data_IF_990647333090
#
_entry.id   IF_990647333090
#
_cell.length_a   1.000
_cell.length_b   1.000
_cell.length_c   1.000
_cell.angle_alpha   90.00
_cell.angle_beta   90.00
_cell.angle_gamma   90.00
#
_symmetry.space_group_name_H-M   'P 1'
#
loop_
_entity.id
_entity.type
_entity.pdbx_description
1 polymer ?
#
# COMPACT_ATOMS: atom_id res chain seq x y z
N UNK A 1 -37.57 6.38 45.32
CA UNK A 1 -36.09 5.86 46.19
C UNK A 1 -35.51 6.73 47.38
N UNK A 2 -35.44 5.99 48.29
CA UNK A 2 -35.18 6.91 49.78
C UNK A 2 -33.84 7.14 49.65
N UNK A 3 -33.48 7.93 50.40
CA UNK A 3 -31.43 7.85 50.89
C UNK A 3 -31.37 6.23 51.19
N UNK A 4 -31.92 6.00 52.30
CA UNK A 4 -32.05 4.85 53.24
C UNK A 4 -31.80 3.59 52.18
N UNK A 5 -32.65 3.75 51.09
CA UNK A 5 -32.90 2.35 50.28
C UNK A 5 -31.01 2.61 49.40
N UNK A 6 -31.41 3.30 48.61
CA UNK A 6 -29.88 3.77 47.79
C UNK A 6 -28.52 3.17 49.15
N UNK A 7 -28.58 3.62 50.16
CA UNK A 7 -27.30 3.56 51.03
C UNK A 7 -27.64 1.61 51.48
N UNK A 8 -28.32 1.32 51.27
CA UNK A 8 -29.18 -0.03 51.85
C UNK A 8 -28.78 -1.27 50.49
N UNK A 9 -28.70 -0.51 49.26
CA UNK A 9 -28.53 -1.46 48.17
C UNK A 9 -26.62 -0.99 47.68
N UNK A 10 -26.46 0.13 48.13
CA UNK A 10 -24.79 -0.02 47.75
C UNK A 10 -23.81 -0.90 48.92
N UNK A 11 -24.78 -0.80 50.30
CA UNK A 11 -24.25 -1.35 51.34
C UNK A 11 -24.23 -3.09 51.05
N UNK A 12 -25.34 -3.90 50.02
CA UNK A 12 -24.66 -4.95 49.85
C UNK A 12 -23.94 -5.25 49.23
N UNK A 13 -23.25 -4.25 48.03
CA UNK A 13 -22.19 -4.57 47.60
C UNK A 13 -21.41 -4.90 48.13
N UNK A 14 -20.85 -3.63 49.13
CA UNK A 14 -19.89 -3.39 49.80
C UNK A 14 -19.57 -4.84 50.59
N UNK A 15 -20.56 -5.37 51.58
CA UNK A 15 -20.44 -6.63 51.81
C UNK A 15 -20.72 -7.77 51.33
N UNK A 16 -19.88 -7.79 50.07
CA UNK A 16 -19.69 -9.02 49.00
C UNK A 16 -21.26 -10.17 48.67
N UNK A 17 -22.55 -8.84 48.85
CA UNK A 17 -23.53 -9.49 47.51
C UNK A 17 -24.64 -10.01 49.19
N UNK A 18 -24.08 -9.86 50.00
CA UNK A 18 -24.73 -9.70 51.24
C UNK A 18 -25.68 -8.55 51.91
N UNK A 19 -27.18 -8.76 51.62
CA UNK A 19 -28.19 -7.69 52.06
C UNK A 19 -28.33 -7.42 53.62
N UNK A 20 -28.00 -6.58 54.20
CA UNK A 20 -28.60 -5.99 55.61
C UNK A 20 -29.61 -5.22 55.58
N UNK A 21 -30.74 -5.24 56.12
CA UNK A 21 -31.98 -4.21 56.14
C UNK A 21 -31.11 -3.31 57.20
N UNK A 22 -31.38 -1.91 56.30
CA UNK A 22 -31.14 -0.87 56.77
C UNK A 22 -31.84 -0.72 58.23
N UNK A 23 -31.41 -0.78 59.77
CA UNK A 23 -32.62 -0.19 60.92
C UNK A 23 -31.74 0.59 61.76
N UNK A 24 -32.45 1.49 62.24
CA UNK A 24 -32.07 2.49 63.61
C UNK A 24 -32.22 2.19 64.39
N UNK A 25 -33.03 1.35 65.34
CA UNK A 25 -33.29 0.95 66.68
C UNK A 25 -32.81 -0.56 66.62
N UNK A 26 -31.71 -1.01 67.28
CA UNK A 26 -31.01 -2.23 67.78
C UNK A 26 -32.07 -3.06 68.82
N UNK A 27 -32.22 -2.10 69.62
CA UNK A 27 -32.82 -2.57 71.11
C UNK A 27 -33.46 -1.54 72.02
N UNK A 28 -34.66 -1.93 72.68
CA UNK A 28 -35.67 -0.96 72.90
C UNK A 28 -35.63 -1.89 74.33
N UNK A 29 -35.31 -0.97 75.37
CA UNK A 29 -35.62 -1.27 77.07
C UNK A 29 -36.96 -0.70 77.71
N UNK A 30 -37.16 -1.44 78.81
CA UNK A 30 -38.03 -0.76 79.42
C UNK A 30 -37.60 0.19 80.91
N UNK A 31 -38.31 1.01 81.60
CA UNK A 31 -37.94 1.73 82.44
C UNK A 31 -36.98 0.70 83.72
N UNK A 32 -37.46 -0.66 83.93
CA UNK A 32 -36.55 -1.59 84.53
C UNK A 32 -35.39 -2.53 83.82
N UNK A 33 -35.27 -1.93 82.75
CA UNK A 33 -34.23 -2.70 81.90
C UNK A 33 -34.66 -3.97 81.14
N UNK A 34 -35.56 -4.64 81.23
CA UNK A 34 -36.40 -5.53 80.35
C UNK A 34 -36.59 -5.18 78.98
N UNK A 35 -35.98 -6.05 78.16
CA UNK A 35 -35.52 -6.11 76.78
C UNK A 35 -36.91 -6.26 76.53
N UNK A 36 -37.77 -5.19 75.32
CA UNK A 36 -39.02 -4.70 74.94
C UNK A 36 -38.79 -5.45 73.34
N UNK A 37 -37.62 -4.64 72.54
CA UNK A 37 -37.71 -5.10 71.18
C UNK A 37 -36.42 -5.25 71.18
N UNK A 38 -35.72 -6.28 70.06
CA UNK A 38 -34.21 -6.34 69.62
C UNK A 38 -34.40 -6.99 68.07
N UNK A 39 -33.60 -6.43 67.50
CA UNK A 39 -33.47 -6.54 65.97
C UNK A 39 -33.12 -7.53 65.75
N UNK A 40 -32.98 -8.60 65.38
CA UNK A 40 -31.94 -9.62 64.88
C UNK A 40 -31.23 -9.33 63.22
N UNK A 41 -29.80 -9.48 63.58
CA UNK A 41 -29.14 -9.22 62.03
C UNK A 41 -29.63 -9.93 61.07
N UNK A 42 -30.90 -10.08 60.39
CA UNK A 42 -30.82 -11.38 59.04
C UNK A 42 -29.63 -10.58 57.83
N UNK A 43 -29.50 -11.32 57.23
CA UNK A 43 -28.93 -11.28 55.96
C UNK A 43 -28.92 -12.22 55.19
N UNK A 44 -29.36 -11.62 54.01
CA UNK A 44 -30.08 -12.35 52.44
C UNK A 44 -28.73 -12.15 51.46
N UNK A 45 -28.37 -13.26 51.16
CA UNK A 45 -27.58 -13.31 49.62
C UNK A 45 -27.93 -13.07 48.46
N UNK A 46 -27.83 -12.07 48.00
CA UNK A 46 -28.85 -11.30 46.92
C UNK A 46 -27.83 -11.34 45.58
N UNK A 47 -26.32 -11.37 45.55
CA UNK A 47 -25.28 -11.87 44.56
C UNK A 47 -23.95 -12.69 45.31
N UNK A 48 -23.54 -13.67 44.28
CA UNK A 48 -21.88 -14.09 44.79
C UNK A 48 -20.82 -12.98 44.84
N UNK A 49 -20.39 -12.97 45.86
CA UNK A 49 -19.03 -12.83 46.25
C UNK A 49 -18.43 -11.96 45.01
N UNK A 50 -18.19 -12.72 43.68
CA UNK A 50 -17.26 -12.64 42.48
C UNK A 50 -18.25 -11.62 41.90
N UNK A 51 -19.50 -11.95 42.02
CA UNK A 51 -20.56 -10.47 41.35
C UNK A 51 -19.74 -9.28 42.17
N UNK A 52 -20.15 -9.39 43.57
CA UNK A 52 -19.95 -8.08 44.25
C UNK A 52 -18.67 -7.41 44.03
N UNK A 53 -17.18 -8.46 44.25
CA UNK A 53 -16.20 -7.58 43.78
C UNK A 53 -15.88 -7.07 42.03
N UNK A 54 -16.71 -8.16 41.30
CA UNK A 54 -16.51 -7.61 40.18
C UNK A 54 -17.20 -5.86 39.90
N UNK A 55 -18.44 -6.09 40.90
CA UNK A 55 -18.89 -4.40 40.66
C UNK A 55 -18.16 -4.03 42.08
N UNK A 56 -17.55 -4.12 42.65
CA UNK A 56 -16.70 -3.03 43.47
C UNK A 56 -15.47 -2.85 42.05
N UNK A 57 -14.83 -3.31 41.65
CA UNK A 57 -14.20 -3.15 40.82
C UNK A 57 -14.43 -1.94 39.56
N UNK A 58 -15.62 -1.89 38.69
CA UNK A 58 -16.31 -1.09 37.84
C UNK A 58 -16.47 0.04 38.48
N UNK A 59 -16.86 0.03 39.86
CA UNK A 59 -17.65 0.92 40.71
C UNK A 59 -16.27 1.90 41.49
N UNK A 60 -14.87 1.20 40.79
CA UNK A 60 -13.85 2.32 41.49
C UNK A 60 -13.27 2.89 40.44
N UNK A 61 -13.78 2.74 39.27
CA UNK A 61 -13.53 3.72 37.91
C UNK A 61 -13.88 4.97 37.79
N UNK A 62 -14.85 5.03 38.20
CA UNK A 62 -15.51 7.06 38.49
C UNK A 62 -14.60 7.53 39.54
N UNK A 63 -13.94 6.97 40.64
CA UNK A 63 -12.78 7.59 41.78
C UNK A 63 -12.14 7.44 41.07
N UNK A 64 -11.35 6.74 40.18
CA UNK A 64 -9.95 6.55 39.86
C UNK A 64 -9.63 7.42 39.07
N UNK A 65 -10.26 7.67 37.82
CA UNK A 65 -10.39 8.34 36.52
C UNK A 65 -11.63 8.78 35.91
N UNK A 66 -12.67 8.90 36.46
CA UNK A 66 -14.04 9.21 36.32
C UNK A 66 -15.02 10.65 36.54
N UNK A 67 -15.84 10.00 36.62
CA UNK A 67 -16.84 11.40 37.36
C UNK A 67 -17.20 11.46 38.31
N UNK A 68 -16.30 11.05 39.30
CA UNK A 68 -16.24 11.47 40.62
C UNK A 68 -15.01 11.10 41.03
N UNK A 69 -14.12 11.70 40.55
CA UNK A 69 -12.22 10.95 40.91
C UNK A 69 -12.30 12.16 42.27
N UNK A 70 -12.71 13.30 42.08
CA UNK A 70 -12.53 14.94 43.21
C UNK A 70 -12.75 13.58 44.56
N UNK A 71 -13.85 12.97 44.93
CA UNK A 71 -14.10 12.70 46.15
C UNK A 71 -13.09 11.41 46.31
N UNK A 72 -12.12 10.98 45.87
CA UNK A 72 -10.93 10.02 46.09
C UNK A 72 -10.70 9.99 47.65
N UNK A 73 -10.52 9.18 48.60
CA UNK A 73 -9.89 9.17 49.73
C UNK A 73 -8.51 8.28 49.52
N UNK A 74 -7.58 9.06 49.34
CA UNK A 74 -5.79 8.80 49.67
C UNK A 74 -5.99 7.29 50.46
N UNK A 75 -5.40 6.13 49.88
CA UNK A 75 -5.12 5.06 50.41
C UNK A 75 -5.97 3.74 50.90
N UNK A 76 -7.65 4.45 50.95
CA UNK A 76 -8.60 3.77 50.92
C UNK A 76 -8.78 3.52 49.66
N UNK A 77 -9.70 1.73 49.75
CA UNK A 77 -10.45 1.57 48.05
C UNK A 77 -12.18 2.28 48.49
N UNK A 78 -12.39 3.00 47.56
CA UNK A 78 -13.41 3.53 47.62
C UNK A 78 -13.98 3.47 46.27
N UNK A 79 -15.74 2.90 46.65
CA UNK A 79 -16.02 2.43 44.87
C UNK A 79 -17.25 3.20 45.44
N UNK A 80 -18.09 3.93 43.83
CA UNK A 80 -19.36 5.10 43.68
C UNK A 80 -19.45 5.32 42.46
N UNK A 81 -20.74 5.63 42.12
CA UNK A 81 -21.31 6.26 41.28
C UNK A 81 -22.32 7.37 41.35
N UNK A 82 -21.92 8.46 40.39
CA UNK A 82 -22.79 9.64 40.66
C UNK A 82 -24.28 9.12 39.71
N UNK A 83 -25.42 9.83 40.17
CA UNK A 83 -26.04 10.01 39.47
C UNK A 83 -27.13 11.33 38.62
N UNK A 84 -27.65 11.52 37.75
CA UNK A 84 -28.42 12.56 37.86
C UNK A 84 -29.67 12.35 37.24
N UNK A 85 -30.62 13.49 37.28
CA UNK A 85 -31.99 13.26 36.60
C UNK A 85 -31.91 14.26 35.34
N UNK A 86 -32.74 13.72 34.42
CA UNK A 86 -32.94 14.77 33.10
C UNK A 86 -33.42 15.78 33.93
N UNK A 87 -33.16 17.18 33.15
CA UNK A 87 -33.38 18.74 33.53
C UNK A 87 -32.45 18.96 34.83
N UNK A 88 -31.49 17.87 35.24
CA UNK A 88 -30.50 18.32 36.38
C UNK A 88 -31.59 18.77 37.60
N UNK A 89 -32.85 18.18 37.80
CA UNK A 89 -34.01 17.83 39.15
C UNK A 89 -32.88 17.37 40.50
N UNK A 90 -32.25 16.05 40.10
CA UNK A 90 -31.81 15.78 41.44
C UNK A 90 -29.77 14.96 41.26
N UNK A 91 -29.16 15.31 42.09
CA UNK A 91 -27.76 15.44 42.14
C UNK A 91 -27.39 14.12 43.24
N UNK A 92 -26.99 12.87 42.36
CA UNK A 92 -26.61 11.46 43.68
C UNK A 92 -25.12 11.62 43.91
N UNK A 93 -24.39 11.04 44.61
CA UNK A 93 -23.61 10.38 44.73
C UNK A 93 -23.78 8.77 45.90
N UNK A 94 -23.96 7.87 45.08
CA UNK A 94 -23.70 6.90 45.97
C UNK A 94 -22.29 5.63 45.89
N UNK A 95 -21.97 5.42 47.41
CA UNK A 95 -20.74 4.50 47.20
C UNK A 95 -20.12 3.90 48.72
N UNK A 96 -19.49 3.29 48.51
CA UNK A 96 -18.68 2.82 49.79
C UNK A 96 -17.29 2.45 49.65
N UNK A 97 -16.64 2.10 51.23
CA UNK A 97 -15.45 1.29 51.38
C UNK A 97 -15.90 0.15 52.62
N UNK A 98 -15.11 -1.40 52.65
CA UNK A 98 -15.23 -1.66 53.55
C UNK A 98 -15.76 -1.44 55.19
N UNK A 99 -15.58 -0.25 55.63
CA UNK A 99 -16.24 0.39 56.90
C UNK A 99 -17.39 1.45 56.57
N UNK A 100 -17.81 1.57 55.47
CA UNK A 100 -19.06 2.56 55.47
C UNK A 100 -19.68 2.49 53.72
N UNK A 101 -21.37 2.53 53.73
CA UNK A 101 -21.42 3.18 52.58
C UNK A 101 -22.28 4.49 52.66
N UNK A 102 -22.74 5.46 52.03
CA UNK A 102 -23.34 6.83 52.19
C UNK A 102 -23.67 6.63 50.48
N UNK A 103 -24.98 7.81 50.69
CA UNK A 103 -25.33 7.52 49.49
C UNK A 103 -25.96 9.51 49.78
N UNK A 104 -25.57 10.16 48.58
CA UNK A 104 -25.80 11.69 48.89
C UNK A 104 -27.02 12.00 48.25
N UNK A 105 -28.21 12.65 48.25
CA UNK A 105 -29.14 13.05 47.34
C UNK A 105 -29.02 14.76 47.73
N UNK A 106 -29.09 15.36 46.46
CA UNK A 106 -29.19 17.05 46.63
C UNK A 106 -29.87 17.54 45.64
N UNK A 107 -31.24 18.00 45.61
CA UNK A 107 -32.66 18.42 45.32
C UNK A 107 -33.26 19.53 45.65
N UNK A 108 -33.74 19.71 45.66
CA UNK A 108 -35.42 20.91 45.90
C UNK A 108 -36.08 19.78 46.74
N UNK A 109 -36.90 20.66 47.64
CA UNK A 109 -37.93 19.78 47.86
C UNK A 109 -39.13 19.80 46.64
N UNK A 110 -39.35 21.00 45.89
CA UNK A 110 -40.00 20.95 45.21
C UNK A 110 -39.07 20.83 43.78
N UNK A 111 -39.97 20.45 42.99
CA UNK A 111 -39.34 19.85 41.38
C UNK A 111 -39.00 21.29 40.68
N UNK A 112 -37.13 21.51 40.57
CA UNK A 112 -36.34 22.70 40.51
C UNK A 112 -35.00 22.83 39.99
N UNK A 113 -35.03 23.28 38.70
CA UNK A 113 -32.99 22.73 38.23
C UNK A 113 -32.32 22.95 39.08
N UNK A 114 -31.32 22.08 39.44
CA UNK A 114 -30.42 22.39 40.35
C UNK A 114 -29.05 22.57 39.72
N UNK A 115 -28.69 23.73 39.60
CA UNK A 115 -27.75 25.07 39.44
C UNK A 115 -26.91 25.15 40.04
N UNK A 116 -25.68 24.84 39.75
CA UNK A 116 -24.26 24.61 40.63
C UNK A 116 -22.78 24.88 39.90
N UNK A 117 -22.00 25.62 40.25
CA UNK A 117 -20.97 25.77 39.41
C UNK A 117 -19.54 24.58 39.77
N UNK A 118 -18.86 23.73 38.83
CA UNK A 118 -18.09 23.23 38.79
C UNK A 118 -18.28 21.74 39.55
N UNK A 119 -17.95 21.36 40.46
CA UNK A 119 -18.17 19.86 41.20
C UNK A 119 -20.11 19.70 41.42
N UNK A 120 -19.87 18.61 40.98
CA UNK A 120 -21.87 18.30 41.85
C UNK A 120 -21.74 17.89 43.23
N UNK A 121 -22.53 18.61 43.41
CA UNK A 121 -22.78 19.21 45.09
C UNK A 121 -23.09 17.99 45.89
N UNK A 122 -23.97 17.21 45.47
CA UNK A 122 -23.85 15.71 46.23
C UNK A 122 -22.91 14.83 46.34
N UNK A 123 -21.56 14.72 45.41
CA UNK A 123 -20.13 14.91 45.68
C UNK A 123 -19.60 15.72 46.19
N UNK A 124 -19.90 16.75 46.50
CA UNK A 124 -18.65 17.67 47.44
C UNK A 124 -19.26 17.01 48.68
N UNK A 125 -20.61 16.97 49.39
CA UNK A 125 -21.26 16.61 50.72
C UNK A 125 -20.40 15.04 51.07
N UNK A 126 -20.67 14.41 50.05
CA UNK A 126 -19.73 13.13 50.15
C UNK A 126 -18.39 12.80 50.25
N UNK A 127 -17.99 14.06 49.43
CA UNK A 127 -15.82 13.87 49.37
C UNK A 127 -15.97 13.87 50.82
N UNK A 128 -16.65 15.74 50.93
CA UNK A 128 -16.35 15.89 53.03
C UNK A 128 -16.14 14.76 53.80
N UNK A 129 -17.67 14.42 53.72
CA UNK A 129 -17.83 13.02 54.88
C UNK A 129 -16.79 12.21 54.76
N UNK A 130 -16.86 11.93 53.57
CA UNK A 130 -15.81 10.29 53.88
C UNK A 130 -14.79 10.35 53.94
N UNK A 131 -14.15 11.48 53.31
CA UNK A 131 -12.69 12.19 54.03
C UNK A 131 -13.18 12.24 55.73
N UNK A 132 -13.44 13.10 56.08
CA UNK A 132 -13.47 13.01 57.72
C UNK A 132 -13.55 11.99 58.70
N UNK A 133 -14.53 10.62 58.02
CA UNK A 133 -15.05 9.92 58.91
C UNK A 133 -13.74 8.61 58.68
N UNK A 134 -13.08 8.86 57.91
CA UNK A 134 -11.75 7.99 57.23
C UNK A 134 -10.53 8.50 57.69
N UNK A 135 -10.26 9.62 58.65
CA UNK A 135 -9.14 9.85 58.67
C UNK A 135 -7.93 9.56 59.84
N UNK A 136 -8.30 8.57 60.97
CA UNK A 136 -8.44 7.95 61.85
C UNK A 136 -8.32 6.20 61.83
N UNK A 137 -9.31 5.58 60.68
CA UNK A 137 -9.63 4.54 60.79
C UNK A 137 -8.35 3.71 59.89
N UNK A 138 -7.77 2.40 60.55
CA UNK A 138 -7.41 2.07 59.72
C UNK A 138 -7.26 1.02 58.27
N UNK A 139 -6.61 2.25 56.86
CA UNK A 139 -6.46 1.91 55.90
C UNK A 139 -6.77 0.32 55.33
N UNK A 140 -8.11 -0.13 54.29
CA UNK A 140 -8.66 -1.07 53.95
C UNK A 140 -8.92 -1.02 52.47
N UNK A 141 -8.56 -1.83 51.87
CA UNK A 141 -8.78 -2.73 50.48
C UNK A 141 -9.84 -3.59 50.53
N UNK A 142 -10.24 -3.65 48.93
CA UNK A 142 -11.16 -4.42 48.37
C UNK A 142 -10.59 -5.99 48.68
N UNK A 143 -10.78 -7.13 49.32
CA UNK A 143 -10.36 -8.41 48.82
C UNK A 143 -10.88 -9.23 48.24
N UNK A 144 -10.41 -9.66 46.77
CA UNK A 144 -10.47 -10.67 45.92
C UNK A 144 -10.62 -11.80 46.84
N UNK A 145 -12.25 -12.37 46.32
CA UNK A 145 -12.69 -13.54 46.55
C UNK A 145 -12.07 -15.18 45.89
N UNK A 146 -12.13 -15.91 46.40
CA UNK A 146 -11.72 -17.28 45.15
C UNK A 146 -12.94 -17.16 43.91
N UNK A 147 -12.59 -17.96 43.15
CA UNK A 147 -13.26 -18.02 41.50
C UNK A 147 -13.25 -16.67 40.66
N UNK A 148 -12.45 -15.84 41.08
CA UNK A 148 -12.23 -14.62 40.19
C UNK A 148 -10.82 -15.16 39.04
N UNK A 149 -11.66 -15.41 37.37
CA UNK A 149 -10.30 -15.76 37.04
C UNK A 149 -10.86 -14.83 35.83
N UNK A 150 -9.56 -14.74 35.46
CA UNK A 150 -8.70 -13.41 33.89
C UNK A 150 -8.76 -14.24 32.57
N UNK A 151 -9.17 -13.61 31.63
CA UNK A 151 -9.49 -13.73 30.46
C UNK A 151 -8.94 -12.50 29.59
N UNK A 152 -8.03 -12.51 28.31
CA UNK A 152 -8.30 -11.74 27.35
C UNK A 152 -8.91 -11.58 26.39
N UNK A 153 -10.04 -10.47 26.37
CA UNK A 153 -11.18 -10.35 25.74
C UNK A 153 -10.76 -9.21 24.68
N UNK A 154 -11.65 -9.43 23.18
CA UNK A 154 -11.69 -8.13 22.70
C UNK A 154 -12.46 -7.09 23.26
N UNK A 155 -11.73 -5.73 23.36
CA UNK A 155 -12.35 -4.42 23.46
C UNK A 155 -13.80 -3.97 23.25
N UNK A 156 -13.98 -4.39 21.41
CA UNK A 156 -15.41 -3.76 20.88
C UNK A 156 -16.19 -5.05 21.20
N UNK A 157 -15.95 -6.44 21.39
CA UNK A 157 -17.10 -7.06 21.07
C UNK A 157 -17.21 -7.94 22.16
N UNK A 158 -16.64 -7.33 23.43
CA UNK A 158 -16.87 -8.38 25.06
C UNK A 158 -16.52 -9.76 24.84
N UNK A 159 -16.00 -10.58 23.57
CA UNK A 159 -15.49 -11.88 23.07
C UNK A 159 -14.58 -12.22 23.52
N UNK A 160 -13.97 -13.93 23.40
CA UNK A 160 -12.74 -14.20 23.24
C UNK A 160 -12.35 -13.21 22.30
N UNK A 161 -10.48 -13.22 21.95
CA UNK A 161 -9.72 -12.32 20.76
C UNK A 161 -9.35 -13.40 19.40
N UNK A 162 -9.66 -12.90 18.05
CA UNK A 162 -8.63 -13.95 18.06
C UNK A 162 -7.60 -13.03 17.01
N UNK A 163 -6.40 -13.40 16.56
CA UNK A 163 -5.12 -12.69 15.32
C UNK A 163 -5.98 -11.31 14.90
N UNK A 164 -7.29 -11.06 14.60
CA UNK A 164 -7.93 -10.19 13.81
C UNK A 164 -7.72 -8.71 14.99
N UNK A 165 -8.48 -9.49 15.84
CA UNK A 165 -8.19 -8.72 17.17
C UNK A 165 -6.95 -7.48 17.48
N UNK A 166 -5.86 -8.30 18.10
CA UNK A 166 -4.44 -7.75 18.06
C UNK A 166 -4.22 -7.07 16.71
N UNK A 167 -4.43 -7.08 15.17
CA UNK A 167 -3.94 -6.58 14.22
C UNK A 167 -4.92 -5.66 13.63
N UNK A 168 -5.98 -5.06 14.44
CA UNK A 168 -7.03 -4.28 14.24
C UNK A 168 -5.88 -3.04 13.50
N UNK A 169 -6.64 -1.77 12.91
CA UNK A 169 -5.77 -0.62 11.96
C UNK A 169 -5.57 0.17 13.36
N UNK A 170 -6.20 0.63 14.64
CA UNK A 170 -6.37 1.14 15.87
C UNK A 170 -5.88 0.73 16.35
N UNK A 171 -4.77 0.00 16.50
CA UNK A 171 -3.69 -0.79 17.47
C UNK A 171 -4.72 -1.93 18.11
N UNK A 172 -3.95 -2.40 18.95
CA UNK A 172 -3.98 -3.98 19.53
C UNK A 172 -5.19 -4.03 20.60
N UNK A 173 -6.60 -4.32 19.99
CA UNK A 173 -8.02 -4.34 20.50
C UNK A 173 -7.99 -5.66 21.68
N UNK A 174 -7.27 -6.18 22.39
CA UNK A 174 -7.08 -7.15 23.08
C UNK A 174 -6.72 -6.46 24.44
N UNK A 175 -7.72 -6.54 25.80
CA UNK A 175 -6.98 -6.65 27.06
C UNK A 175 -7.61 -7.83 27.66
N UNK A 176 -6.55 -7.48 29.51
CA UNK A 176 -7.24 -8.48 30.23
C UNK A 176 -8.32 -7.81 30.83
N UNK A 177 -9.45 -8.75 31.31
CA UNK A 177 -10.48 -9.03 32.64
C UNK A 177 -10.66 -9.77 33.32
N UNK A 178 -11.36 -9.14 34.18
CA UNK A 178 -11.73 -10.36 35.26
C UNK A 178 -13.14 -10.86 35.24
N UNK A 179 -13.43 -11.90 35.62
CA UNK A 179 -15.00 -12.86 35.12
C UNK A 179 -14.91 -13.70 36.50
N UNK A 180 -15.93 -13.88 36.97
CA UNK A 180 -16.95 -14.66 37.86
C UNK A 180 -16.28 -16.60 37.47
N UNK A 181 -15.96 -17.14 38.05
CA UNK A 181 -15.34 -18.25 37.06
C UNK A 181 -16.41 -19.01 36.89
N UNK A 182 -16.58 -19.56 35.76
CA UNK A 182 -17.69 -19.96 35.08
C UNK A 182 -18.41 -19.45 33.64
N UNK A 183 -18.14 -17.75 33.83
CA UNK A 183 -18.68 -17.15 33.05
C UNK A 183 -17.71 -16.02 32.41
N UNK A 184 -17.18 -16.40 32.33
CA UNK A 184 -15.64 -16.09 31.20
C UNK A 184 -16.36 -16.51 29.68
N UNK A 185 -16.41 -15.43 28.77
CA UNK A 185 -17.06 -15.66 27.36
C UNK A 185 -16.51 -16.84 26.58
N UNK A 186 -17.41 -18.00 25.77
CA UNK A 186 -17.06 -19.11 24.91
C UNK A 186 -17.02 -18.54 23.31
N UNK A 187 -17.25 -17.69 23.22
CA UNK A 187 -17.75 -17.32 21.51
C UNK A 187 -16.29 -16.45 21.09
N UNK A 188 -15.62 -16.46 20.20
CA UNK A 188 -14.89 -15.81 19.37
C UNK A 188 -15.12 -14.42 18.74
N UNK A 189 -14.43 -13.96 18.85
CA UNK A 189 -14.52 -12.46 18.39
C UNK A 189 -15.15 -12.61 17.00
N UNK A 190 -16.43 -11.86 16.41
CA UNK A 190 -17.18 -12.14 15.01
C UNK A 190 -16.90 -10.45 14.68
N UNK A 191 -16.16 -9.41 15.30
CA UNK A 191 -16.40 -8.02 15.12
C UNK A 191 -15.49 -7.66 14.16
N UNK A 192 -14.33 -8.14 14.76
CA UNK A 192 -13.11 -8.42 13.44
C UNK A 192 -12.98 -9.28 12.55
N UNK A 193 -13.09 -8.59 11.22
CA UNK A 193 -12.73 -9.66 10.03
C UNK A 193 -11.63 -9.08 9.15
N UNK A 194 -11.36 -10.54 8.41
CA UNK A 194 -10.44 -9.84 7.21
C UNK A 194 -11.46 -10.02 6.15
N UNK A 195 -10.72 -9.28 5.37
CA UNK A 195 -11.40 -8.84 3.62
C UNK A 195 -10.29 -9.19 2.84
N UNK A 196 -10.45 -9.70 1.88
CA UNK A 196 -9.22 -9.46 0.47
C UNK A 196 -10.06 -8.21 -0.28
N UNK A 197 -8.90 -6.85 -0.50
CA UNK A 197 -9.17 -5.97 -1.16
C UNK A 197 -8.48 -5.66 -2.08
N UNK A 198 -8.61 -4.77 -3.27
CA UNK A 198 -7.53 -4.34 -4.03
C UNK A 198 -7.07 -3.09 -3.83
N UNK A 199 -5.26 -3.40 -3.94
CA UNK A 199 -4.34 -2.10 -3.55
C UNK A 199 -4.55 -0.83 -4.54
N UNK A 200 -5.34 -0.96 -5.56
CA UNK A 200 -5.55 0.09 -6.42
C UNK A 200 -6.82 1.05 -5.99
N UNK A 201 -8.02 0.60 -5.71
CA UNK A 201 -9.24 0.91 -5.57
C UNK A 201 -9.60 1.04 -4.09
N UNK A 202 -8.72 0.42 -3.32
CA UNK A 202 -9.22 0.28 -1.92
C UNK A 202 -10.46 -0.98 -1.30
N UNK A 203 -11.53 -0.94 -2.75
CA UNK A 203 -12.70 -1.47 -2.55
C UNK A 203 -12.24 -3.17 -2.52
N UNK A 204 -13.56 -3.87 -2.06
CA UNK A 204 -13.41 -5.73 -2.33
C UNK A 204 -12.65 -6.07 -3.54
N UNK A 205 -11.83 -6.96 -3.68
CA UNK A 205 -11.02 -7.54 -4.56
C UNK A 205 -11.97 -8.27 -5.72
N UNK A 206 -12.06 -7.54 -7.11
CA UNK A 206 -12.88 -8.11 -8.20
C UNK A 206 -12.00 -9.85 -8.57
N UNK A 207 -12.73 -10.53 -9.29
CA UNK A 207 -11.85 -11.48 -10.61
C UNK A 207 -11.57 -10.47 -11.81
N UNK A 208 -10.96 -8.92 -11.64
CA UNK A 208 -10.06 -8.92 -12.68
C UNK A 208 -9.06 -8.53 -12.08
N UNK A 209 -9.00 -8.37 -10.77
CA UNK A 209 -7.63 -7.87 -10.04
C UNK A 209 -6.67 -9.05 -9.82
N UNK A 210 -5.46 -8.88 -10.19
CA UNK A 210 -4.75 -10.04 -10.33
C UNK A 210 -3.73 -10.07 -8.89
N UNK A 211 -2.84 -11.11 -8.47
CA UNK A 211 -2.99 -11.49 -7.65
C UNK A 211 -1.93 -10.52 -6.95
N UNK A 212 -1.14 -9.65 -7.27
CA UNK A 212 0.19 -8.70 -7.06
C UNK A 212 -1.06 -7.60 -6.75
N UNK A 213 -2.67 -6.97 -7.30
CA UNK A 213 -2.93 -5.77 -6.43
C UNK A 213 -3.91 -6.35 -5.92
N UNK A 214 -3.85 -7.74 -5.13
CA UNK A 214 -5.08 -8.24 -3.84
C UNK A 214 -3.99 -8.11 -2.70
N UNK A 215 -4.88 -7.67 -1.51
CA UNK A 215 -4.01 -7.82 -0.40
C UNK A 215 -5.16 -8.29 0.70
N UNK A 216 -5.16 -8.92 2.04
CA UNK A 216 -5.88 -8.88 2.84
C UNK A 216 -5.76 -7.86 4.22
N UNK A 217 -6.38 -7.31 4.43
CA UNK A 217 -6.76 -6.32 5.45
C UNK A 217 -7.91 -6.25 6.77
N UNK A 218 -7.54 -6.21 7.27
CA UNK A 218 -8.33 -5.75 8.81
C UNK A 218 -9.06 -4.79 8.96
N UNK A 219 -10.78 -5.14 9.25
CA UNK A 219 -11.89 -4.34 9.48
C UNK A 219 -12.83 -4.70 10.41
N UNK A 220 -13.66 -3.98 10.78
CA UNK A 220 -14.36 -3.73 11.68
C UNK A 220 -15.82 -4.49 10.73
N UNK A 221 -16.31 -5.12 11.60
CA UNK A 221 -17.86 -5.47 10.49
C UNK A 221 -19.47 -4.80 11.24
N UNK A 222 -19.02 -4.28 12.09
CA UNK A 222 -20.04 -3.84 13.11
C UNK A 222 -20.65 -2.44 11.84
N UNK A 223 -22.13 -2.12 12.37
CA UNK A 223 -22.76 -0.67 11.96
C UNK A 223 -21.74 0.44 13.02
N UNK A 224 -21.02 1.06 12.51
CA UNK A 224 -20.29 2.13 12.68
C UNK A 224 -20.49 3.79 12.13
N UNK A 225 -21.52 3.93 11.30
CA UNK A 225 -22.07 4.87 10.86
C UNK A 225 -22.30 5.58 11.66
N UNK A 226 -21.70 7.03 11.48
CA UNK A 226 -21.77 8.21 11.87
C UNK A 226 -20.66 7.95 13.48
N UNK A 227 -19.78 7.18 13.66
CA UNK A 227 -19.07 6.98 14.35
C UNK A 227 -17.87 7.27 13.96
N UNK A 228 -16.75 7.53 15.01
CA UNK A 228 -15.21 7.77 14.62
C UNK A 228 -14.37 6.35 14.45
N UNK A 229 -15.09 5.24 14.24
CA UNK A 229 -14.76 4.04 13.97
C UNK A 229 -15.12 3.57 12.54
N UNK A 230 -16.19 4.56 12.07
CA UNK A 230 -16.89 4.13 10.21
C UNK A 230 -15.49 3.76 9.78
N UNK A 231 -14.67 4.57 10.02
CA UNK A 231 -13.01 4.72 8.92
C UNK A 231 -12.50 3.41 9.18
N UNK A 232 -12.88 2.34 9.98
CA UNK A 232 -12.52 0.98 9.75
C UNK A 232 -13.16 -0.28 9.59
N UNK A 233 -14.18 0.46 8.68
CA UNK A 233 -15.07 -0.79 8.38
C UNK A 233 -14.94 -1.23 7.11
N UNK A 234 -15.56 -2.53 6.72
CA UNK A 234 -15.04 -3.00 5.15
C UNK A 234 -15.39 -2.51 4.54
N UNK A 235 -14.94 -2.35 2.97
CA UNK A 235 -15.57 -1.48 1.73
C UNK A 235 -16.52 -2.34 1.51
N UNK A 236 -17.97 -1.82 1.20
CA UNK A 236 -18.67 -2.64 0.24
C UNK A 236 -19.09 -2.54 -0.95
N UNK A 237 -18.31 -1.94 -1.96
CA UNK A 237 -17.84 -1.73 -3.36
C UNK A 237 -16.97 -2.62 -3.31
N UNK A 238 -17.18 -3.43 -4.80
CA UNK A 238 -16.31 -3.85 -5.74
C UNK A 238 -15.25 -3.85 -6.61
N UNK A 239 -14.05 -3.95 -6.51
CA UNK A 239 -13.07 -3.22 -7.72
C UNK A 239 -13.69 -3.37 -9.26
N UNK A 240 -13.81 -2.02 -9.66
CA UNK A 240 -14.43 -1.78 -11.39
C UNK A 240 -12.70 -1.18 -11.99
N UNK A 241 -12.00 -0.68 -11.26
CA UNK A 241 -10.98 -0.47 -11.67
C UNK A 241 -9.68 -1.18 -12.32
N UNK A 242 -9.66 -2.30 -11.96
CA UNK A 242 -9.03 -3.40 -12.43
C UNK A 242 -9.77 -3.77 -13.75
N UNK A 243 -10.99 -3.53 -14.14
CA UNK A 243 -11.58 -4.35 -15.05
C UNK A 243 -11.02 -3.65 -16.24
N UNK A 244 -11.33 -2.26 -16.01
CA UNK A 244 -11.47 -1.09 -17.02
C UNK A 244 -9.56 -0.88 -17.16
N UNK A 245 -8.97 -1.12 -16.28
CA UNK A 245 -7.18 -1.05 -16.64
C UNK A 245 -7.15 -2.42 -17.40
N UNK A 246 -7.55 -3.51 -17.07
CA UNK A 246 -7.69 -4.85 -18.37
C UNK A 246 -8.26 -4.46 -19.58
N UNK A 247 -9.30 -3.46 -19.79
CA UNK A 247 -10.34 -3.24 -20.77
C UNK A 247 -9.16 -2.73 -21.45
N UNK A 248 -8.41 -1.46 -21.27
CA UNK A 248 -7.79 -0.37 -21.63
C UNK A 248 -6.21 -1.11 -22.32
N UNK A 249 -5.47 -2.16 -21.77
CA UNK A 249 -4.50 -2.72 -21.95
C UNK A 249 -4.80 -3.60 -23.10
N UNK A 250 -5.82 -4.11 -23.20
CA UNK A 250 -6.05 -5.00 -24.47
C UNK A 250 -6.81 -4.42 -25.32
N UNK A 251 -7.50 -3.02 -25.43
CA UNK A 251 -7.43 -2.03 -26.18
C UNK A 251 -6.43 -1.58 -27.21
N UNK A 252 -5.04 -0.97 -26.24
CA UNK A 252 -3.91 -0.84 -26.52
C UNK A 252 -3.02 -1.72 -27.75
N UNK A 253 -3.05 -2.96 -26.91
CA UNK A 253 -2.69 -4.40 -27.73
C UNK A 253 -3.43 -4.43 -29.32
N UNK A 254 -4.62 -3.91 -29.20
CA UNK A 254 -5.74 -4.28 -30.94
C UNK A 254 -5.57 -3.17 -31.37
N UNK A 255 -4.80 -2.14 -31.30
CA UNK A 255 -4.50 -0.83 -31.37
C UNK A 255 -3.08 -0.77 -32.08
N UNK A 256 -2.47 -1.21 -31.48
CA UNK A 256 -0.45 -1.20 -32.02
C UNK A 256 -0.79 -2.31 -32.90
N UNK A 257 -1.58 -3.35 -32.69
CA UNK A 257 -1.65 -4.72 -33.83
C UNK A 257 -1.87 -3.89 -34.92
N UNK A 258 -3.13 -3.38 -35.18
CA UNK A 258 -3.77 -2.43 -36.29
C UNK A 258 -2.78 -1.53 -36.84
N UNK A 259 -2.39 -0.73 -36.22
CA UNK A 259 -0.93 0.25 -36.96
C UNK A 259 -0.51 -0.88 -37.87
N UNK A 260 0.26 -1.65 -37.28
CA UNK A 260 1.30 -2.60 -38.09
C UNK A 260 1.05 -3.70 -38.80
N UNK A 261 -0.20 -3.80 -38.96
CA UNK A 261 -0.87 -4.91 -40.10
C UNK A 261 -1.47 -3.69 -41.06
N UNK A 262 -1.75 -2.22 -40.79
CA UNK A 262 -1.39 -1.54 -41.92
C UNK A 262 -0.47 -0.89 -42.04
N UNK A 263 0.89 -1.07 -41.91
CA UNK A 263 2.16 -0.85 -42.51
C UNK A 263 2.48 -1.64 -43.03
N UNK A 264 2.46 -2.96 -42.73
CA UNK A 264 2.93 -4.42 -43.70
C UNK A 264 1.74 -4.56 -45.04
N UNK A 265 0.51 -3.89 -44.78
CA UNK A 265 -0.42 -4.41 -45.92
C UNK A 265 -0.16 -3.42 -46.49
N UNK A 266 0.20 -2.28 -47.07
CA UNK A 266 0.69 -0.89 -47.18
C UNK A 266 1.68 -0.93 -47.90
N UNK A 267 3.00 -2.22 -47.42
CA UNK A 267 4.04 -2.67 -48.48
C UNK A 267 3.63 -3.01 -49.28
N UNK A 268 4.13 -2.35 -51.07
CA UNK A 268 4.16 -2.96 -52.25
C UNK A 268 5.06 -3.98 -52.29
N UNK A 269 5.35 -5.09 -52.22
CA UNK A 269 6.51 -5.79 -52.49
C UNK A 269 6.78 -5.85 -53.58
N UNK A 270 5.75 -5.94 -54.97
CA UNK A 270 5.62 -6.10 -56.21
C UNK A 270 6.63 -5.14 -56.98
N UNK A 271 6.85 -4.12 -56.43
CA UNK A 271 7.14 -2.39 -57.02
C UNK A 271 8.89 -2.07 -56.15
N UNK A 272 8.89 -2.95 -55.20
CA UNK A 272 10.07 -2.32 -54.69
C UNK A 272 11.18 -2.75 -55.34
N UNK A 273 12.24 -1.31 -55.20
CA UNK A 273 13.70 -1.94 -55.36
C UNK A 273 14.56 -1.54 -54.45
N UNK A 274 15.73 -1.69 -54.83
CA UNK A 274 16.90 -1.07 -54.03
C UNK A 274 17.12 -0.13 -53.13
N UNK A 275 16.36 0.70 -53.52
CA UNK A 275 16.03 2.16 -52.64
C UNK A 275 15.02 2.28 -51.22
N UNK A 276 14.52 0.89 -51.76
CA UNK A 276 13.28 0.42 -50.68
C UNK A 276 13.54 0.30 -49.15
N UNK A 277 14.33 -0.97 -49.79
CA UNK A 277 14.91 -1.92 -48.55
C UNK A 277 15.15 -1.00 -47.17
N UNK A 278 15.54 -0.40 -46.81
CA UNK A 278 15.56 0.29 -45.69
C UNK A 278 13.74 0.73 -45.10
N UNK A 279 12.79 0.86 -46.19
CA UNK A 279 11.45 1.09 -45.70
C UNK A 279 11.20 -0.96 -45.33
N UNK A 280 11.50 -1.65 -45.86
CA UNK A 280 11.05 -2.94 -45.64
C UNK A 280 11.24 -3.03 -44.22
N UNK A 281 13.24 -2.77 -44.22
CA UNK A 281 13.27 -3.39 -42.85
C UNK A 281 12.84 -2.74 -41.48
N UNK A 282 12.60 -1.44 -42.01
CA UNK A 282 11.63 -0.65 -40.53
C UNK A 282 10.42 -1.26 -40.45
N UNK A 283 9.97 -1.79 -41.47
CA UNK A 283 8.50 -2.51 -40.98
C UNK A 283 8.81 -3.85 -40.10
N UNK A 284 9.51 -4.81 -40.92
CA UNK A 284 10.19 -5.88 -39.73
C UNK A 284 10.30 -5.70 -38.35
N UNK A 285 11.25 -4.31 -38.12
CA UNK A 285 11.96 -4.09 -36.75
C UNK A 285 10.87 -3.80 -35.88
N UNK A 286 9.60 -2.95 -36.52
CA UNK A 286 8.32 -2.63 -36.20
C UNK A 286 7.78 -4.06 -35.09
N UNK A 287 7.46 -4.74 -36.40
CA UNK A 287 6.70 -6.24 -36.20
C UNK A 287 7.96 -7.10 -34.57
N UNK A 288 8.72 -7.13 -35.46
CA UNK A 288 9.78 -7.97 -34.34
C UNK A 288 9.75 -7.11 -32.80
N UNK A 289 9.79 -5.93 -32.19
CA UNK A 289 9.43 -5.52 -31.30
C UNK A 289 8.17 -5.41 -30.49
N UNK A 290 7.06 -6.03 -30.96
CA UNK A 290 5.97 -6.35 -30.71
C UNK A 290 5.89 -7.12 -29.60
N UNK A 291 5.08 -7.44 -28.46
CA UNK A 291 5.10 -8.34 -27.35
C UNK A 291 4.41 -10.13 -28.43
N UNK A 292 4.56 -10.94 -27.13
CA UNK A 292 3.61 -11.80 -27.64
C UNK A 292 2.08 -11.70 -27.69
N UNK A 293 1.78 -11.02 -27.10
CA UNK A 293 0.28 -10.58 -27.23
C UNK A 293 -0.26 -10.13 -28.31
N UNK A 294 0.65 -9.05 -28.60
CA UNK A 294 0.44 -8.18 -29.80
C UNK A 294 0.43 -8.80 -30.98
N UNK A 295 1.99 -9.73 -31.09
CA UNK A 295 2.04 -10.08 -32.55
C UNK A 295 0.86 -11.36 -32.57
N UNK A 296 0.28 -11.78 -31.24
CA UNK A 296 -1.26 -13.09 -31.50
C UNK A 296 -2.20 -11.84 -32.23
N UNK A 297 -2.73 -10.58 -32.14
CA UNK A 297 -3.16 -10.11 -32.57
C UNK A 297 -3.56 -9.23 -33.57
N UNK A 298 -1.96 -9.23 -34.41
CA UNK A 298 -1.50 -9.07 -35.59
C UNK A 298 -2.75 -9.81 -36.80
N UNK A 299 -3.25 -9.37 -37.60
CA UNK A 299 -3.96 -10.26 -39.19
C UNK A 299 -3.09 -10.76 -39.68
N UNK A 300 -4.11 -12.46 -39.89
CA UNK A 300 -3.09 -13.27 -40.20
C UNK A 300 -2.45 -13.55 -41.51
N UNK A 301 -3.21 -12.20 -42.52
CA UNK A 301 -2.87 -12.75 -43.50
C UNK A 301 -1.36 -11.62 -43.87
N UNK A 302 -1.62 -10.52 -43.12
CA UNK A 302 -0.26 -9.51 -42.22
C UNK A 302 0.91 -10.20 -41.96
N UNK A 303 0.62 -11.48 -40.92
CA UNK A 303 1.99 -12.51 -40.39
C UNK A 303 2.25 -13.01 -41.63
N UNK A 304 1.30 -13.67 -43.09
CA UNK A 304 2.55 -14.12 -43.97
C UNK A 304 2.72 -13.31 -44.56
N UNK A 305 2.45 -11.92 -44.87
CA UNK A 305 3.20 -11.00 -45.38
C UNK A 305 4.50 -10.65 -45.23
N UNK A 306 4.76 -10.68 -43.73
CA UNK A 306 6.08 -10.36 -42.86
C UNK A 306 7.21 -11.40 -43.86
N UNK A 307 6.99 -12.76 -43.65
CA UNK A 307 7.94 -13.55 -44.48
C UNK A 307 7.99 -13.56 -46.33
N UNK A 308 6.84 -12.47 -46.77
CA UNK A 308 7.12 -12.38 -48.19
C UNK A 308 8.39 -11.11 -48.18
N UNK A 309 7.87 -10.39 -46.99
CA UNK A 309 8.71 -8.46 -47.46
C UNK A 309 9.96 -9.11 -46.94
N UNK A 310 10.05 -10.24 -45.92
CA UNK A 310 11.89 -10.84 -45.60
C UNK A 310 12.45 -11.19 -46.93
N UNK A 311 12.34 -12.24 -47.59
CA UNK A 311 12.26 -13.04 -48.85
C UNK A 311 12.18 -11.55 -49.95
N UNK A 312 12.07 -10.70 -49.84
CA UNK A 312 12.26 -9.55 -50.74
C UNK A 312 12.98 -8.24 -50.41
N UNK A 313 13.56 -8.61 -49.04
CA UNK A 313 14.48 -7.88 -48.51
C UNK A 313 15.55 -8.48 -49.25
N UNK A 314 15.88 -9.83 -48.76
CA UNK A 314 17.10 -10.79 -49.35
C UNK A 314 17.40 -10.98 -51.23
N UNK A 315 16.27 -11.27 -51.82
CA UNK A 315 15.97 -10.34 -53.08
C UNK A 315 16.95 -9.29 -53.16
N UNK A 316 16.61 -8.23 -53.25
CA UNK A 316 17.28 -7.23 -52.76
C UNK A 316 18.43 -6.55 -52.82
N UNK A 317 18.76 -7.35 -51.75
CA UNK A 317 20.27 -6.75 -51.24
C UNK A 317 20.90 -7.82 -52.44
N UNK A 318 20.52 -9.12 -52.35
CA UNK A 318 21.34 -9.84 -53.63
C UNK A 318 21.70 -8.66 -54.89
N UNK A 319 20.14 -8.16 -55.39
CA UNK A 319 20.00 -7.45 -56.89
C UNK A 319 21.02 -6.65 -56.27
N UNK A 320 21.27 -5.71 -55.44
CA UNK A 320 21.89 -4.58 -54.94
C UNK A 320 23.42 -5.06 -55.30
N UNK A 321 24.02 -6.14 -54.18
CA UNK A 321 24.99 -6.56 -54.29
C UNK A 321 25.55 -7.26 -55.95
N UNK A 322 25.03 -7.64 -56.84
CA UNK A 322 24.97 -8.06 -57.94
C UNK A 322 25.59 -7.18 -59.05
N UNK A 323 24.40 -5.59 -58.73
CA UNK A 323 24.85 -4.45 -59.35
C UNK A 323 25.88 -3.59 -59.12
N UNK A 324 26.23 -3.84 -57.94
CA UNK A 324 27.60 -2.92 -57.73
C UNK A 324 28.80 -3.89 -57.68
N UNK A 325 28.49 -5.28 -57.88
CA UNK A 325 29.47 -6.12 -58.61
C UNK A 325 29.80 -5.34 -59.67
N UNK A 326 28.75 -5.81 -60.80
CA UNK A 326 28.80 -5.04 -62.02
C UNK A 326 29.35 -3.69 -62.36
N UNK A 327 28.74 -2.51 -61.58
CA UNK A 327 29.85 -1.50 -62.18
C UNK A 327 31.11 -1.19 -61.25
N UNK A 328 31.63 -2.41 -60.35
CA UNK A 328 33.42 -2.32 -59.47
C UNK A 328 34.05 -3.12 -61.18
N UNK A 329 32.98 -4.61 -61.76
CA UNK A 329 33.45 -5.28 -62.84
C UNK A 329 33.99 -4.08 -64.07
N UNK A 330 33.29 -3.46 -64.55
CA UNK A 330 33.19 -2.40 -65.42
C UNK A 330 34.67 -1.32 -65.19
N UNK A 331 34.56 -0.93 -64.19
CA UNK A 331 36.11 -0.16 -63.56
C UNK A 331 37.31 -0.98 -63.38
N UNK A 332 37.41 -2.59 -63.03
CA UNK A 332 38.17 -3.27 -63.20
C UNK A 332 38.59 -3.48 -64.33
N UNK A 333 37.64 -3.96 -65.39
CA UNK A 333 38.26 -4.34 -66.93
C UNK A 333 38.78 -3.60 -67.74
N UNK A 334 38.49 -1.46 -67.22
CA UNK A 334 39.09 -0.96 -67.32
C UNK A 334 40.70 -0.56 -67.32
N UNK A 335 40.48 -0.85 -65.55
CA UNK A 335 42.42 -0.64 -64.97
C UNK A 335 42.96 -1.82 -65.93
N UNK A 336 42.54 -3.11 -66.24
CA UNK A 336 42.85 -3.73 -66.45
C UNK A 336 43.87 -4.08 -67.82
N UNK A 337 42.79 -3.03 -68.65
CA UNK A 337 43.90 -2.73 -69.70
C UNK A 337 44.76 -1.46 -70.05
N UNK A 338 44.86 -1.16 -68.53
CA UNK A 338 45.86 -0.02 -68.34
C UNK A 338 47.29 -0.70 -68.66
N UNK A 339 48.57 0.51 -68.89
CA UNK A 339 49.74 -0.48 -69.42
C UNK A 339 50.72 -0.60 -68.32
N UNK A 340 51.42 -1.53 -68.37
CA UNK A 340 52.21 -1.81 -67.24
C UNK A 340 53.00 -0.55 -67.12
N UNK A 341 53.66 0.03 -65.94
CA UNK A 341 54.17 0.73 -65.42
C UNK A 341 55.39 1.30 -65.75
N UNK A 342 56.12 -0.02 -66.15
CA UNK A 342 57.69 -0.19 -66.80
C UNK A 342 57.61 0.77 -68.45
N UNK A 343 56.36 0.70 -68.86
CA UNK A 343 55.94 0.54 -70.28
C UNK A 343 56.33 2.55 -70.26
N UNK A 344 56.09 3.49 -69.41
CA UNK A 344 56.11 4.99 -69.20
C UNK A 344 57.38 5.20 -69.31
N UNK A 345 57.47 6.63 -70.41
CA UNK A 345 58.96 6.96 -70.65
C UNK A 345 58.69 8.18 -70.22
N UNK A 346 59.56 9.45 -70.21
CA UNK A 346 59.58 10.95 -70.17
C UNK A 346 58.82 11.23 -71.61
N UNK A 347 59.06 10.77 -72.49
CA UNK A 347 58.58 11.27 -73.83
C UNK A 347 56.70 11.13 -74.00
N UNK A 348 56.20 10.11 -73.14
CA UNK A 348 54.84 9.41 -73.82
C UNK A 348 54.38 9.55 -72.16
N UNK A 349 54.86 10.35 -71.18
CA UNK A 349 53.86 9.71 -69.63
C UNK A 349 52.72 11.00 -69.70
N UNK A 350 52.70 12.24 -70.21
CA UNK A 350 51.80 13.06 -70.42
C UNK A 350 50.36 11.77 -71.12
N UNK A 351 51.11 11.90 -72.22
CA UNK A 351 49.72 10.84 -72.97
C UNK A 351 49.34 9.91 -72.18
N UNK A 352 50.35 9.07 -71.81
CA UNK A 352 49.09 8.36 -71.16
C UNK A 352 48.39 8.73 -69.73
N UNK A 353 48.91 10.36 -68.98
CA UNK A 353 48.23 10.43 -68.00
C UNK A 353 47.02 10.82 -68.33
N UNK A 354 46.65 11.71 -70.18
CA UNK A 354 45.48 12.21 -70.40
C UNK A 354 44.37 10.95 -70.92
N UNK A 355 44.97 10.33 -71.62
CA UNK A 355 44.49 9.45 -72.23
C UNK A 355 44.36 8.03 -71.54
N UNK A 356 45.20 7.57 -70.59
CA UNK A 356 44.31 6.47 -70.00
C UNK A 356 44.15 6.54 -68.02
N UNK A 357 45.00 7.22 -67.51
CA UNK A 357 44.84 7.32 -66.03
C UNK A 357 44.07 8.71 -65.53
N UNK A 358 43.86 9.39 -66.08
CA UNK A 358 42.49 10.34 -65.74
C UNK A 358 41.39 9.70 -66.06
N UNK A 359 41.15 9.40 -67.15
CA UNK A 359 39.90 8.65 -67.82
C UNK A 359 39.34 7.54 -66.62
N UNK A 360 40.66 6.81 -66.36
CA UNK A 360 40.50 5.58 -65.52
C UNK A 360 40.24 5.90 -64.00
N UNK A 361 40.73 7.41 -63.46
CA UNK A 361 40.87 7.59 -61.79
C UNK A 361 39.19 8.37 -62.15
N UNK A 362 38.59 8.93 -62.97
CA UNK A 362 37.58 9.38 -62.61
C UNK A 362 36.36 8.44 -62.91
N UNK A 363 36.22 7.34 -63.45
CA UNK A 363 35.32 6.39 -63.37
C UNK A 363 35.44 5.65 -61.88
N UNK A 364 36.62 5.27 -61.03
CA UNK A 364 37.02 5.37 -60.28
C UNK A 364 36.08 5.81 -58.88
N UNK A 365 36.49 7.15 -59.13
CA UNK A 365 36.48 8.13 -58.10
C UNK A 365 34.61 8.09 -58.08
N UNK A 366 33.66 7.94 -59.12
CA UNK A 366 32.17 8.03 -59.41
C UNK A 366 31.49 6.94 -58.92
N UNK A 367 32.35 6.28 -58.05
CA UNK A 367 32.27 4.05 -57.29
C UNK A 367 31.56 5.18 -55.92
N UNK A 368 31.22 4.48 -55.71
CA UNK A 368 30.39 4.15 -53.70
C UNK A 368 31.27 3.50 -53.29
N UNK A 369 31.56 3.49 -52.11
CA UNK A 369 32.22 3.01 -51.20
C UNK A 369 32.45 1.20 -51.17
N UNK A 370 31.19 0.89 -51.08
CA UNK A 370 30.90 -0.45 -51.08
C UNK A 370 31.14 -0.95 -52.50
N UNK A 371 31.37 -0.09 -53.78
CA UNK A 371 31.91 -0.78 -55.06
C UNK A 371 32.73 -0.65 -55.46
N UNK A 372 33.65 0.53 -54.86
CA UNK A 372 35.04 0.65 -54.91
C UNK A 372 36.02 -0.74 -54.39
N UNK A 373 35.42 -1.30 -52.81
CA UNK A 373 36.12 -2.33 -52.10
C UNK A 373 36.06 -3.33 -53.26
N UNK A 374 35.36 -3.42 -54.20
CA UNK A 374 35.39 -4.45 -54.75
C UNK A 374 35.46 -4.62 -56.27
N UNK A 375 36.44 -3.61 -56.96
CA UNK A 375 37.47 -3.41 -57.80
C UNK A 375 38.74 -3.99 -57.61
N UNK A 376 39.06 -4.81 -59.06
CA UNK A 376 40.35 -5.68 -59.30
C UNK A 376 41.45 -5.03 -59.35
N UNK A 377 42.72 -4.91 -60.02
CA UNK A 377 43.51 -4.45 -60.59
C UNK A 377 43.64 -2.85 -59.87
N UNK A 378 43.14 -2.60 -59.03
CA UNK A 378 43.28 -1.07 -58.68
C UNK A 378 44.64 -0.41 -58.23
N UNK A 379 45.69 -1.35 -58.09
CA UNK A 379 46.96 -1.10 -58.32
C UNK A 379 47.99 -1.21 -59.15
N UNK A 380 47.42 -1.23 -60.43
CA UNK A 380 47.66 -0.86 -61.48
C UNK A 380 47.39 0.78 -62.09
N UNK A 381 46.66 0.95 -61.53
CA UNK A 381 46.36 2.81 -61.82
C UNK A 381 47.20 3.30 -60.69
N UNK A 382 47.54 3.16 -59.45
CA UNK A 382 48.01 3.54 -58.57
C UNK A 382 49.59 3.70 -58.62
N UNK A 383 50.29 2.07 -59.20
CA UNK A 383 51.12 2.05 -59.74
C UNK A 383 51.84 3.25 -60.89
N UNK A 384 50.98 3.22 -62.01
CA UNK A 384 50.97 4.16 -62.76
C UNK A 384 50.86 5.77 -62.68
N UNK A 385 50.10 6.07 -61.96
CA UNK A 385 50.07 7.10 -61.03
C UNK A 385 51.73 7.95 -60.40
N UNK A 386 51.81 7.15 -59.68
CA UNK A 386 53.53 7.18 -58.41
C UNK A 386 54.54 7.14 -60.00
N UNK A 387 54.40 5.87 -61.00
CA UNK A 387 55.30 6.28 -61.82
C UNK A 387 55.36 7.38 -62.68
N UNK A 388 54.21 8.18 -63.04
CA UNK A 388 53.98 9.39 -63.64
C UNK A 388 54.95 10.79 -62.71
N UNK A 389 54.66 10.70 -61.52
CA UNK A 389 55.27 11.40 -60.48
C UNK A 389 56.76 11.38 -60.19
N UNK A 390 57.49 10.05 -60.86
CA UNK A 390 58.80 10.06 -60.77
C UNK A 390 59.29 10.21 -62.06
N UNK A 391 58.96 10.00 -62.97
CA UNK A 391 58.76 10.80 -64.60
C UNK A 391 59.64 12.18 -64.27
N UNK A 392 57.96 12.53 -63.91
CA UNK A 392 58.23 14.01 -63.91
C UNK A 392 58.87 15.34 -62.88
N UNK A 393 59.50 13.53 -61.86
CA UNK A 393 60.18 14.39 -60.89
C UNK A 393 61.66 14.07 -60.81
N UNK A 394 62.03 13.34 -62.04
CA UNK A 394 63.46 13.67 -62.96
C UNK A 394 64.06 14.79 -63.25
N UNK A 395 65.20 14.95 -63.01
CA UNK A 395 65.66 16.37 -62.97
C UNK A 395 66.41 16.24 -64.66
N UNK A 396 66.58 16.81 -65.33
CA UNK A 396 66.49 16.79 -66.69
C UNK A 396 68.34 17.60 -66.43
N UNK A 397 69.24 16.17 -67.09
CA UNK A 397 70.72 15.84 -66.53
C UNK A 397 71.44 17.36 -67.05
N UNK A 398 71.74 18.23 -65.96
CA UNK A 398 72.55 19.54 -66.50
C UNK A 398 74.09 18.94 -67.17
N UNK A 399 74.19 19.57 -68.18
CA UNK A 399 75.80 19.13 -68.58
C UNK A 399 77.05 20.41 -67.91
N UNK A 400 77.49 19.42 -67.55
CA UNK A 400 78.86 20.09 -66.69
C UNK A 400 79.94 21.03 -67.38
N UNK A 401 79.34 21.69 -66.63
CA UNK A 401 80.71 23.28 -66.77
C UNK A 401 81.77 22.82 -66.80
N UNK A 402 82.99 23.40 -67.42
CA UNK A 402 84.19 23.34 -68.40
C UNK A 402 85.19 24.10 -67.05
N UNK A 403 86.01 23.48 -65.99
CA UNK A 403 86.77 24.99 -65.87
C UNK A 403 87.49 25.67 -66.31
N UNK A 404 87.81 27.08 -65.85
CA UNK A 404 88.56 28.11 -66.88
C UNK A 404 89.95 27.57 -65.97
N UNK A 405 91.00 28.04 -66.25
CA UNK A 405 91.48 29.32 -66.45
C UNK A 405 91.60 29.52 -68.49
#
# INVERSE_FOLDING_TARGET
MTVKDAAGAYGTIANDGEHVEPTFVLKVLSADGEEVLKKEKTKTRVMSEQNAYIMKNILQEPIKTGTAAYANVPGWDLAAKTGTTNDDYDRWLCGFTNKYTMAVWYGYDQVEEVKFRGVNPSGQIFSAVMKEIHKDLEKEKFKEPKGIVKANICKDSGKLPTDLCSRDPRGGRVYSEIFAEGTVPKDKCSTHISVEVCKISGLLASEFCAPEDKERRVYIKQDATGTEDGKYRAPTGVCTQCKDRNNEKKKKVKETAAQITNSINSANVSTTNTSDISKLEQIISRYNALTQEEKDAVDGGAKAKIDTIKAKITELKNKKEDDDKAKAKTVSDLLATLPAASTMTASNADTIKTSKIAPARAKYNELTKDQKDKVTNYNKLTELEEKYKQVKASPTPTPPTPPSP
#
